data_IF_550949965957
#
_entry.id   IF_550949965957
#
_cell.length_a   1.000
_cell.length_b   1.000
_cell.length_c   1.000
_cell.angle_alpha   90.00
_cell.angle_beta   90.00
_cell.angle_gamma   90.00
#
_symmetry.space_group_name_H-M   'P 1'
#
loop_
_entity.id
_entity.type
_entity.pdbx_description
1 polymer ?
#
# COMPACT_ATOMS: atom_id res chain seq x y z
N UNK A 1 -45.19 33.82 -7.49
CA UNK A 1 -44.61 35.41 -8.17
C UNK A 1 -43.94 35.86 -6.73
N UNK A 2 -42.13 35.63 -6.76
CA UNK A 2 -41.86 36.30 -5.72
C UNK A 2 -40.72 37.82 -5.86
N UNK A 3 -41.44 38.87 -6.29
CA UNK A 3 -40.43 40.26 -6.31
C UNK A 3 -39.55 40.54 -5.30
N UNK A 4 -38.04 40.93 -5.64
CA UNK A 4 -36.94 41.13 -5.01
C UNK A 4 -37.06 42.75 -5.39
N UNK A 5 -37.05 42.85 -4.48
CA UNK A 5 -37.09 44.89 -4.57
C UNK A 5 -35.27 45.64 -4.26
N UNK A 6 -35.16 46.55 -4.76
CA UNK A 6 -33.22 47.33 -4.81
C UNK A 6 -33.15 47.54 -3.51
N UNK A 7 -31.69 47.88 -3.75
CA UNK A 7 -30.58 49.36 -2.87
C UNK A 7 -30.12 49.17 -1.56
N UNK A 8 -29.25 49.23 -1.48
CA UNK A 8 -28.90 50.84 -0.35
C UNK A 8 -27.43 50.81 -0.70
N UNK A 9 -26.55 51.96 -1.37
CA UNK A 9 -25.36 52.38 -0.80
C UNK A 9 -25.17 53.23 -0.03
N UNK A 10 -24.48 53.48 1.18
CA UNK A 10 -23.55 54.60 1.64
C UNK A 10 -22.34 54.46 2.16
N UNK A 11 -21.36 55.11 1.92
CA UNK A 11 -20.49 55.57 2.36
C UNK A 11 -19.22 56.50 3.80
N UNK A 12 -18.63 56.17 3.98
CA UNK A 12 -17.54 56.88 4.81
C UNK A 12 -16.71 56.85 5.35
N UNK A 13 -15.41 57.61 5.34
CA UNK A 13 -14.41 57.21 5.69
C UNK A 13 -14.38 58.31 7.03
N UNK A 14 -13.60 58.04 7.54
CA UNK A 14 -12.84 58.57 9.10
C UNK A 14 -11.25 58.01 9.63
N UNK A 15 -9.84 59.04 9.48
CA UNK A 15 -8.74 59.12 10.25
C UNK A 15 -8.98 59.57 11.73
N UNK A 16 -8.20 58.76 12.56
CA UNK A 16 -7.59 59.97 13.76
C UNK A 16 -6.67 58.94 14.32
N UNK A 17 -5.37 59.46 15.37
CA UNK A 17 -4.35 58.99 15.65
C UNK A 17 -4.33 58.67 17.26
N UNK A 18 -3.60 57.72 17.43
CA UNK A 18 -3.10 57.52 19.20
C UNK A 18 -3.24 56.50 19.52
N UNK A 19 -2.22 56.16 20.26
CA UNK A 19 -1.45 55.20 21.45
C UNK A 19 -0.10 54.31 21.24
N UNK A 20 0.58 54.92 22.10
CA UNK A 20 1.67 54.42 22.92
C UNK A 20 2.36 52.79 22.70
N UNK A 21 4.15 52.55 22.61
CA UNK A 21 4.22 51.58 22.77
C UNK A 21 4.27 50.50 23.59
N UNK A 22 3.94 49.44 23.27
CA UNK A 22 4.32 48.09 23.88
C UNK A 22 4.55 47.43 23.06
N UNK A 23 6.23 46.63 23.70
CA UNK A 23 7.03 45.45 23.12
C UNK A 23 6.14 44.25 22.94
N UNK A 24 5.36 44.61 21.63
CA UNK A 24 4.97 42.59 21.09
C UNK A 24 6.02 42.00 21.05
N UNK A 25 5.97 41.10 22.10
CA UNK A 25 7.02 39.90 22.26
C UNK A 25 7.23 39.21 20.86
N UNK A 26 7.91 39.17 19.99
CA UNK A 26 8.11 38.39 18.34
C UNK A 26 7.66 36.83 19.27
N UNK A 27 6.79 36.59 18.88
CA UNK A 27 6.45 35.20 19.15
C UNK A 27 7.41 34.04 18.08
N UNK A 28 8.44 34.04 18.87
CA UNK A 28 9.70 32.70 18.37
C UNK A 28 8.30 31.56 17.67
N UNK A 29 8.41 31.68 16.00
CA UNK A 29 7.72 30.49 15.35
C UNK A 29 8.82 29.27 16.12
N UNK A 30 7.71 28.41 17.01
CA UNK A 30 8.37 27.00 17.13
C UNK A 30 8.24 25.97 15.78
N UNK A 31 9.50 26.56 15.37
CA UNK A 31 9.61 25.75 14.17
C UNK A 31 9.41 24.17 14.89
N UNK A 32 8.16 23.59 14.35
CA UNK A 32 7.53 22.03 14.83
C UNK A 32 8.95 20.95 14.56
N UNK A 33 9.25 21.34 15.91
CA UNK A 33 10.25 19.97 15.76
C UNK A 33 9.92 18.56 15.05
N UNK A 34 10.38 18.48 13.64
CA UNK A 34 9.24 17.25 13.27
C UNK A 34 10.03 16.06 14.10
N UNK A 35 9.10 15.38 14.63
CA UNK A 35 9.10 14.57 15.67
C UNK A 35 9.49 13.37 14.81
N UNK A 36 10.93 13.44 14.84
CA UNK A 36 11.75 11.76 13.97
C UNK A 36 10.76 10.63 15.40
N UNK A 37 9.72 10.34 14.44
CA UNK A 37 9.43 9.28 14.70
C UNK A 37 10.61 8.48 14.57
N UNK A 38 10.86 7.80 16.21
CA UNK A 38 11.42 6.82 16.47
C UNK A 38 11.45 5.85 15.74
N UNK A 39 12.78 5.97 14.92
CA UNK A 39 13.26 4.49 14.07
C UNK A 39 12.88 3.18 14.99
N UNK A 40 11.50 2.40 14.69
CA UNK A 40 11.89 1.06 15.38
C UNK A 40 12.76 0.33 14.77
N UNK A 41 13.92 0.14 15.53
CA UNK A 41 14.89 -0.41 15.52
C UNK A 41 15.29 -1.88 15.70
N UNK A 42 14.04 -2.27 14.70
CA UNK A 42 13.72 -3.86 14.58
C UNK A 42 14.56 -5.01 13.73
N UNK A 43 14.84 -3.78 11.92
CA UNK A 43 15.74 -4.99 10.95
C UNK A 43 17.01 -4.31 10.45
N UNK A 44 17.89 -4.37 11.74
CA UNK A 44 19.11 -4.13 11.03
C UNK A 44 19.66 -5.42 9.70
N UNK A 45 18.54 -6.57 9.74
CA UNK A 45 18.79 -7.26 9.14
C UNK A 45 18.12 -7.28 7.66
N UNK A 46 17.36 -5.84 7.61
CA UNK A 46 16.67 -6.02 6.17
C UNK A 46 17.52 -5.03 4.95
N UNK A 47 17.16 -5.99 3.79
CA UNK A 47 18.19 -5.59 2.86
C UNK A 47 17.60 -4.74 1.70
N UNK A 48 16.52 -4.21 2.01
CA UNK A 48 15.83 -3.78 1.25
C UNK A 48 14.22 -3.45 1.52
N UNK A 49 13.54 -2.87 0.38
CA UNK A 49 11.77 -3.19 0.73
C UNK A 49 10.98 -3.48 -0.54
N UNK A 50 10.52 -4.54 -0.72
CA UNK A 50 9.30 -4.75 -1.79
C UNK A 50 8.01 -4.26 -1.87
N UNK A 51 8.03 -3.01 -2.41
CA UNK A 51 6.58 -2.41 -2.88
C UNK A 51 5.81 -3.12 -3.83
N UNK A 52 4.56 -3.35 -2.99
CA UNK A 52 3.25 -4.05 -3.42
C UNK A 52 1.91 -3.61 -3.94
N UNK A 53 1.92 -2.66 -5.13
CA UNK A 53 0.51 -2.01 -4.99
C UNK A 53 -0.49 -2.36 -6.02
N UNK A 54 -1.48 -2.58 -5.06
CA UNK A 54 -2.50 -3.50 -5.58
C UNK A 54 -3.32 -2.89 -6.73
N UNK A 55 -3.51 -3.93 -7.85
CA UNK A 55 -3.82 -3.07 -9.13
C UNK A 55 -5.39 -2.71 -8.85
N UNK A 56 -6.63 -1.68 -9.55
CA UNK A 56 -7.47 -0.99 -8.58
C UNK A 56 -9.01 -1.53 -9.60
N UNK A 57 -8.32 -2.29 -10.72
CA UNK A 57 -9.68 -3.27 -10.97
C UNK A 57 -9.81 -4.41 -10.49
N UNK A 58 -8.50 -5.18 -10.40
CA UNK A 58 -8.33 -6.25 -9.11
C UNK A 58 -9.13 -6.25 -8.01
N UNK A 59 -8.64 -5.00 -7.27
CA UNK A 59 -8.74 -4.62 -5.77
C UNK A 59 -10.70 -4.39 -5.74
N UNK A 60 -10.95 -3.95 -6.85
CA UNK A 60 -12.52 -3.46 -7.00
C UNK A 60 -13.14 -5.08 -7.14
N UNK A 61 -12.64 -5.77 -8.09
CA UNK A 61 -13.64 -7.29 -7.98
C UNK A 61 -13.55 -8.07 -6.87
N UNK A 62 -11.97 -8.43 -6.30
CA UNK A 62 -11.67 -8.96 -5.06
C UNK A 62 -13.20 -8.19 -4.00
N UNK A 63 -12.71 -6.77 -4.05
CA UNK A 63 -14.33 -6.22 -2.76
C UNK A 63 -15.84 -6.85 -3.33
N UNK A 64 -15.98 -6.66 -4.81
CA UNK A 64 -17.36 -7.11 -5.13
C UNK A 64 -17.46 -8.49 -4.59
N UNK A 65 -16.53 -9.40 -4.37
CA UNK A 65 -16.50 -11.03 -4.30
C UNK A 65 -16.77 -11.18 -2.49
N UNK A 66 -16.48 -9.92 -1.83
CA UNK A 66 -16.37 -9.83 -0.60
C UNK A 66 -15.07 -10.22 0.26
N UNK A 67 -13.99 -10.13 -0.87
CA UNK A 67 -12.85 -10.99 -0.57
C UNK A 67 -12.16 -9.62 0.14
N UNK A 68 -11.96 -9.71 1.57
CA UNK A 68 -10.75 -8.62 2.00
C UNK A 68 -9.34 -8.91 2.14
N UNK A 69 -8.34 -8.31 1.26
CA UNK A 69 -6.65 -8.25 1.25
C UNK A 69 -6.20 -7.44 2.66
N UNK A 70 -5.85 -7.90 3.54
CA UNK A 70 -4.78 -7.37 4.71
C UNK A 70 -3.62 -8.24 4.80
N UNK A 71 -2.34 -6.77 4.84
CA UNK A 71 -0.98 -7.25 5.04
C UNK A 71 -0.70 -8.15 6.52
N UNK A 72 0.00 -8.51 6.51
CA UNK A 72 0.58 -9.26 7.83
C UNK A 72 2.63 -9.05 7.70
N UNK A 73 2.78 -8.42 8.82
CA UNK A 73 4.19 -7.78 8.75
C UNK A 73 4.46 -7.08 7.81
N UNK A 74 3.51 -5.84 7.09
CA UNK A 74 3.63 -5.41 6.43
C UNK A 74 3.63 -3.88 6.66
N UNK A 75 4.32 -2.61 6.10
CA UNK A 75 4.47 -0.99 5.87
C UNK A 75 2.87 -1.05 5.13
N UNK A 76 1.76 -0.56 5.70
CA UNK A 76 0.88 -0.28 4.49
C UNK A 76 1.09 1.57 4.10
N UNK A 77 0.98 1.95 2.94
CA UNK A 77 0.82 3.46 3.00
C UNK A 77 0.06 3.50 1.98
N UNK A 78 -0.77 5.11 1.53
CA UNK A 78 -1.31 5.22 0.50
C UNK A 78 -0.89 6.07 -0.56
N UNK A 79 0.56 6.61 -1.27
CA UNK A 79 0.40 7.42 -1.88
C UNK A 79 -0.44 7.79 -3.24
N UNK A 80 -0.69 8.82 -3.50
CA UNK A 80 -1.35 9.08 -4.91
C UNK A 80 -2.80 8.32 -4.74
N UNK A 81 -3.61 8.15 -3.41
CA UNK A 81 -4.65 7.57 -3.48
C UNK A 81 -4.59 5.69 -3.41
N UNK A 82 -3.41 5.49 -4.19
CA UNK A 82 -3.18 3.87 -4.18
C UNK A 82 -2.74 2.85 -2.71
N UNK A 83 -3.41 2.02 -2.50
CA UNK A 83 -2.83 1.18 -1.60
C UNK A 83 -2.10 0.17 -1.59
N UNK A 84 -0.76 0.46 -1.13
CA UNK A 84 0.60 0.47 -1.07
C UNK A 84 0.89 -1.00 0.44
N UNK A 85 1.53 -1.89 -0.21
CA UNK A 85 1.86 -2.75 1.05
C UNK A 85 3.65 -3.31 0.80
N UNK A 86 4.20 -2.38 2.18
CA UNK A 86 5.61 -2.73 1.67
C UNK A 86 6.08 -3.90 2.68
N UNK A 87 7.04 -4.47 1.48
CA UNK A 87 7.48 -6.15 2.99
C UNK A 87 8.67 -5.77 3.06
N UNK A 88 9.43 -6.59 3.76
CA UNK A 88 10.73 -5.96 4.06
C UNK A 88 11.86 -6.82 3.34
N UNK A 89 12.52 -6.97 2.70
CA UNK A 89 13.83 -7.70 1.83
C UNK A 89 14.67 -8.28 2.67
N UNK A 90 14.71 -9.63 2.99
CA UNK A 90 15.42 -10.79 4.07
C UNK A 90 16.36 -11.61 2.89
N UNK A 91 17.27 -12.24 3.56
CA UNK A 91 18.06 -13.13 2.81
C UNK A 91 19.43 -12.11 1.95
N UNK A 92 19.83 -12.78 0.92
CA UNK A 92 20.99 -12.09 -0.33
C UNK A 92 20.58 -12.07 -1.66
N UNK A 93 19.71 -10.92 -1.65
CA UNK A 93 19.33 -10.52 -3.07
C UNK A 93 20.31 -11.46 -4.54
N UNK A 94 21.49 -11.11 -3.99
CA UNK A 94 22.76 -11.39 -5.61
C UNK A 94 22.54 -12.75 -5.34
N UNK A 95 21.71 -13.85 -4.64
CA UNK A 95 21.67 -15.07 -5.69
C UNK A 95 20.49 -15.52 -5.81
N UNK A 96 20.48 -14.52 -6.68
CA UNK A 96 18.60 -14.66 -7.77
C UNK A 96 18.02 -14.93 -6.98
N UNK A 97 17.42 -15.00 -5.82
CA UNK A 97 16.03 -15.14 -5.06
C UNK A 97 16.20 -13.67 -4.30
N UNK A 98 14.87 -13.46 -4.08
CA UNK A 98 14.44 -12.17 -3.08
C UNK A 98 13.42 -12.54 -2.37
N UNK A 99 13.55 -12.89 -0.55
CA UNK A 99 13.11 -13.47 0.31
C UNK A 99 12.33 -12.24 0.82
N UNK A 100 11.30 -12.25 1.75
CA UNK A 100 10.60 -11.67 2.33
C UNK A 100 9.74 -12.35 3.56
N UNK A 101 10.05 -10.88 5.16
CA UNK A 101 8.97 -11.25 5.90
C UNK A 101 7.88 -10.22 5.88
N UNK A 102 6.82 -11.41 6.22
CA UNK A 102 5.28 -11.08 6.25
C UNK A 102 4.51 -11.71 5.43
N UNK A 103 3.20 -11.31 4.64
CA UNK A 103 2.67 -11.70 3.83
C UNK A 103 1.55 -11.22 3.33
N UNK A 104 0.59 -12.03 2.91
CA UNK A 104 -1.37 -11.11 2.98
C UNK A 104 -1.93 -12.07 3.56
N UNK A 105 -2.84 -11.85 4.07
CA UNK A 105 -4.24 -12.42 4.39
C UNK A 105 -5.61 -12.46 3.67
N UNK A 106 -6.34 -13.03 2.78
CA UNK A 106 -7.30 -12.76 2.15
C UNK A 106 -8.55 -13.19 3.21
N UNK A 107 -9.36 -12.58 3.21
CA UNK A 107 -10.69 -13.28 4.05
C UNK A 107 -12.15 -13.09 3.51
N UNK A 108 -13.21 -14.02 3.26
CA UNK A 108 -14.72 -13.50 2.87
C UNK A 108 -15.42 -14.66 3.36
N UNK A 109 -16.50 -14.37 3.52
CA UNK A 109 -17.10 -15.78 4.30
C UNK A 109 -17.16 -16.35 5.47
N UNK A 110 -16.07 -15.37 6.19
CA UNK A 110 -16.15 -16.41 7.49
C UNK A 110 -14.43 -16.73 7.38
N UNK A 111 -13.91 -17.52 6.05
CA UNK A 111 -12.74 -17.90 5.72
C UNK A 111 -12.01 -16.79 5.95
N UNK A 112 -10.65 -17.24 6.24
CA UNK A 112 -9.49 -16.55 6.12
C UNK A 112 -8.34 -17.45 5.72
N UNK A 113 -7.13 -16.94 4.99
CA UNK A 113 -6.31 -17.70 3.89
C UNK A 113 -5.10 -16.61 4.21
N UNK A 114 -4.07 -17.56 4.79
CA UNK A 114 -2.78 -16.81 4.92
C UNK A 114 -1.55 -17.16 3.80
N UNK A 115 -1.19 -16.15 3.31
CA UNK A 115 -0.32 -16.16 2.36
C UNK A 115 1.00 -15.21 2.50
N UNK A 116 1.86 -16.37 2.94
CA UNK A 116 3.24 -15.99 3.80
C UNK A 116 4.44 -16.47 3.52
N UNK A 117 5.10 -15.28 3.75
CA UNK A 117 6.88 -16.42 3.33
C UNK A 117 7.21 -16.28 2.11
N UNK A 118 7.14 -14.71 1.68
CA UNK A 118 7.19 -14.71 -0.30
C UNK A 118 8.93 -15.17 -0.25
N UNK A 119 8.68 -15.28 -1.83
CA UNK A 119 9.97 -15.63 -2.26
C UNK A 119 10.13 -15.08 -3.24
N UNK A 120 10.54 -14.36 -4.20
CA UNK A 120 10.52 -13.99 -5.56
C UNK A 120 11.51 -15.11 -6.22
N UNK A 121 11.74 -15.94 -7.04
CA UNK A 121 12.81 -16.07 -7.78
C UNK A 121 12.81 -15.77 -9.34
N UNK A 122 13.98 -14.92 -9.41
CA UNK A 122 14.64 -14.37 -10.71
C UNK A 122 14.54 -14.92 -11.95
N UNK A 123 14.96 -16.21 -11.42
CA UNK A 123 15.24 -17.03 -12.46
C UNK A 123 14.08 -17.82 -13.42
N UNK A 124 13.45 -18.18 -12.51
CA UNK A 124 11.96 -18.70 -12.69
C UNK A 124 11.31 -17.62 -13.12
N UNK A 125 10.76 -16.53 -12.59
CA UNK A 125 10.24 -15.82 -13.01
C UNK A 125 8.92 -15.70 -12.05
N UNK A 126 9.13 -15.76 -10.82
CA UNK A 126 7.85 -16.33 -9.97
C UNK A 126 8.03 -16.19 -8.53
N UNK A 127 6.92 -15.66 -8.15
CA UNK A 127 6.59 -15.11 -6.67
C UNK A 127 6.09 -16.52 -5.82
N UNK A 128 6.96 -17.02 -5.00
CA UNK A 128 6.00 -18.15 -4.11
C UNK A 128 5.64 -17.33 -2.50
N UNK A 129 4.97 -18.80 -2.04
CA UNK A 129 4.85 -18.34 -0.95
C UNK A 129 4.32 -19.39 -0.25
N UNK A 130 4.19 -19.35 1.41
CA UNK A 130 3.69 -20.36 2.11
C UNK A 130 2.09 -20.14 2.18
N UNK A 131 1.04 -21.49 1.66
CA UNK A 131 -0.48 -21.75 2.06
C UNK A 131 -0.51 -21.83 4.03
N UNK A 132 -1.24 -20.98 4.73
CA UNK A 132 -1.62 -21.27 6.12
C UNK A 132 -0.37 -21.41 6.44
N UNK A 133 0.60 -21.04 6.39
CA UNK A 133 2.08 -21.71 7.58
C UNK A 133 2.15 -22.58 7.14
N UNK A 134 2.09 -23.76 5.65
CA UNK A 134 2.50 -25.37 5.87
C UNK A 134 2.85 -24.81 4.33
N UNK A 135 3.19 -25.64 3.53
CA UNK A 135 3.29 -25.94 2.71
C UNK A 135 4.02 -24.72 1.03
N UNK A 136 4.72 -23.96 0.35
CA UNK A 136 5.45 -23.44 -0.55
C UNK A 136 4.34 -23.68 -1.81
N UNK A 137 4.10 -22.89 -2.22
CA UNK A 137 3.37 -23.06 -3.39
C UNK A 137 3.90 -21.98 -4.45
N UNK A 138 3.86 -21.73 -5.74
CA UNK A 138 3.84 -21.12 -6.78
C UNK A 138 2.66 -19.99 -7.00
N UNK A 139 2.73 -18.83 -6.45
CA UNK A 139 1.57 -17.75 -5.91
C UNK A 139 1.65 -16.84 -7.40
N UNK A 140 1.95 -16.60 -8.02
CA UNK A 140 2.25 -15.32 -8.78
C UNK A 140 3.54 -15.99 -9.78
N UNK A 141 3.02 -15.47 -11.25
CA UNK A 141 4.16 -15.02 -12.32
C UNK A 141 4.41 -13.91 -12.57
N UNK A 142 5.81 -13.25 -12.67
CA UNK A 142 6.13 -12.07 -12.77
C UNK A 142 6.05 -12.08 -14.17
N UNK A 143 5.56 -10.41 -14.62
CA UNK A 143 5.51 -10.25 -15.76
C UNK A 143 6.41 -8.78 -16.32
N UNK A 144 5.93 -8.10 -17.29
CA UNK A 144 5.92 -7.10 -17.56
C UNK A 144 6.25 -6.03 -16.81
N UNK A 145 7.04 -5.15 -17.13
CA UNK A 145 8.05 -4.31 -16.44
C UNK A 145 6.40 -3.18 -16.59
N UNK A 146 6.12 -2.39 -15.32
CA UNK A 146 5.25 -1.21 -15.85
C UNK A 146 5.90 -0.04 -15.04
N UNK A 147 5.24 1.38 -15.15
CA UNK A 147 5.31 2.76 -13.61
C UNK A 147 5.38 2.27 -12.75
N UNK A 148 4.62 1.61 -12.52
CA UNK A 148 4.44 0.84 -11.13
C UNK A 148 4.89 -0.16 -10.29
N UNK A 149 5.91 -0.78 -11.53
CA UNK A 149 7.00 -2.20 -11.05
C UNK A 149 6.28 -3.54 -12.16
N UNK A 150 6.77 -4.48 -11.46
CA UNK A 150 6.15 -6.02 -12.52
C UNK A 150 5.24 -6.23 -12.13
N UNK A 151 4.30 -6.44 -12.97
CA UNK A 151 3.47 -7.10 -13.19
C UNK A 151 2.99 -7.92 -12.48
N UNK A 152 2.43 -9.18 -11.05
CA UNK A 152 1.87 -10.37 -10.88
C UNK A 152 0.25 -10.19 -10.96
N UNK A 153 0.47 -11.97 -11.75
CA UNK A 153 -0.31 -12.95 -12.14
C UNK A 153 -0.52 -13.60 -11.57
N UNK A 154 -1.48 -14.23 -10.95
CA UNK A 154 -2.16 -15.57 -10.65
C UNK A 154 -1.97 -17.01 -11.65
N UNK A 155 -0.94 -17.49 -10.82
CA UNK A 155 -0.86 -18.99 -10.94
C UNK A 155 -2.43 -19.86 -11.37
N UNK A 156 -2.52 -21.08 -12.02
CA UNK A 156 -3.51 -21.68 -12.38
C UNK A 156 -3.28 -22.03 -11.02
N UNK A 157 -2.43 -23.04 -10.31
CA UNK A 157 -2.64 -23.77 -8.92
C UNK A 157 -3.45 -22.67 -7.59
N UNK A 158 -2.50 -21.84 -7.93
CA UNK A 158 -3.03 -20.18 -7.42
C UNK A 158 -4.70 -19.71 -7.44
N UNK A 159 -5.11 -19.45 -8.63
CA UNK A 159 -6.00 -19.21 -8.85
C UNK A 159 -7.29 -20.86 -7.71
N UNK A 160 -6.99 -21.90 -8.44
CA UNK A 160 -7.46 -22.85 -7.94
C UNK A 160 -7.78 -22.99 -6.08
N UNK A 161 -7.16 -22.64 -6.42
CA UNK A 161 -6.75 -22.59 -4.25
C UNK A 161 -7.82 -21.79 -3.99
N UNK A 162 -7.67 -20.40 -4.25
CA UNK A 162 -8.31 -18.89 -3.87
C UNK A 162 -10.07 -19.18 -4.06
N UNK A 163 -10.50 -19.94 -5.78
CA UNK A 163 -11.81 -20.63 -5.98
C UNK A 163 -12.02 -21.28 -4.93
N UNK A 164 -11.44 -22.96 -4.90
CA UNK A 164 -11.54 -23.56 -4.04
C UNK A 164 -11.99 -23.09 -2.45
N UNK A 165 -11.12 -22.32 -1.68
CA UNK A 165 -11.32 -21.47 -0.07
C UNK A 165 -12.37 -20.83 -0.50
N UNK A 166 -12.29 -19.89 -1.35
CA UNK A 166 -13.55 -18.61 -1.20
C UNK A 166 -15.14 -19.29 -2.20
N UNK A 167 -15.04 -20.41 -2.32
CA UNK A 167 -16.46 -20.95 -3.23
C UNK A 167 -17.32 -19.91 -4.41
N UNK A 168 -15.63 -19.33 -4.94
CA UNK A 168 -16.29 -18.72 -6.14
C UNK A 168 -15.67 -19.16 -7.04
N UNK A 169 -15.78 -18.99 -8.56
CA UNK A 169 -15.00 -19.22 -10.24
C UNK A 169 -14.34 -17.97 -10.25
N UNK A 170 -14.73 -17.03 -10.16
CA UNK A 170 -13.90 -15.45 -10.31
C UNK A 170 -12.45 -15.59 -10.41
N UNK A 171 -11.48 -16.55 -9.87
CA UNK A 171 -10.00 -16.67 -9.92
C UNK A 171 -9.33 -17.21 -11.01
N UNK A 172 -8.99 -16.41 -11.94
CA UNK A 172 -8.59 -17.30 -13.22
C UNK A 172 -7.14 -17.04 -13.42
N UNK A 173 -5.94 -18.30 -14.11
CA UNK A 173 -4.74 -18.07 -14.33
C UNK A 173 -4.88 -16.60 -14.76
N UNK A 174 -3.41 -15.96 -14.93
CA UNK A 174 -3.07 -14.41 -15.31
C UNK A 174 -4.14 -13.50 -14.95
N UNK A 175 -4.83 -13.61 -14.37
CA UNK A 175 -5.67 -12.18 -12.98
C UNK A 175 -3.94 -12.04 -12.65
N UNK A 176 -4.36 -10.23 -13.59
CA UNK A 176 -2.97 -9.60 -12.34
C UNK A 176 -4.02 -8.92 -11.18
N UNK A 177 -3.33 -9.07 -10.00
CA UNK A 177 -3.74 -9.17 -8.60
C UNK A 177 -2.80 -7.57 -8.17
N UNK A 178 -1.84 -7.38 -8.72
CA UNK A 178 -1.10 -5.98 -8.66
C UNK A 178 0.12 -5.95 -9.22
N UNK A 179 1.32 -5.31 -8.91
CA UNK A 179 2.68 -4.60 -9.12
C UNK A 179 3.46 -4.82 -8.09
N UNK A 180 4.74 -5.52 -8.11
CA UNK A 180 5.59 -5.75 -7.42
C UNK A 180 6.63 -4.65 -7.94
N UNK A 181 7.37 -4.21 -6.86
CA UNK A 181 8.98 -3.08 -6.79
C UNK A 181 9.78 -3.26 -5.94
N UNK A 182 10.87 -4.40 -6.46
CA UNK A 182 11.62 -4.41 -5.04
C UNK A 182 12.62 -3.37 -5.18
N UNK A 183 12.76 -2.87 -4.03
CA UNK A 183 13.93 -1.27 -3.52
C UNK A 183 15.15 -1.97 -2.67
N UNK A 184 16.32 -2.75 -3.34
CA UNK A 184 17.46 -3.42 -2.96
C UNK A 184 18.31 -1.62 -1.97
N UNK A 185 18.72 -2.01 -1.10
CA UNK A 185 19.45 -1.22 -0.03
C UNK A 185 20.98 -1.99 -0.56
N UNK A 186 21.73 -0.23 -1.31
CA UNK A 186 23.15 -0.97 -1.72
C UNK A 186 23.86 -0.50 -0.44
#
# INVERSE_FOLDING_TARGET
>A
MRLRMLGVSIAAAAVMAGAVAAPAQAAQSVSASSHTVSHHHWYHFGKGRTDLTLDAAAGAALTSLGVKVSPVLARVSHPAGKTVFGFTIVGNPNDGTIEHVGGLVLRAGGKCLYLTGYTIDLKRGVLSGRIDFGARADLFTIGAATPDGVTLALTAPAAALLNKTFGVTAFTRGLVIGYGNPMIRK
#
